data_IF_821093478487
#
_entry.id   IF_821093478487
#
_cell.length_a   1.000
_cell.length_b   1.000
_cell.length_c   1.000
_cell.angle_alpha   90.00
_cell.angle_beta   90.00
_cell.angle_gamma   90.00
#
_symmetry.space_group_name_H-M   'P 1'
#
loop_
_entity.id
_entity.type
_entity.pdbx_description
1 polymer ?
#
# COMPACT_ATOMS: atom_id res chain seq x y z
N UNK A 1 3.63 4.67 21.12
CA UNK A 1 4.77 4.42 19.70
C UNK A 1 5.79 4.00 19.59
N UNK A 2 6.43 3.33 19.35
CA UNK A 2 7.70 2.55 19.54
C UNK A 2 8.09 2.34 18.02
N UNK A 3 9.18 2.61 17.88
CA UNK A 3 10.22 3.17 16.63
C UNK A 3 10.98 1.89 16.54
N UNK A 4 11.18 1.24 15.29
CA UNK A 4 11.81 0.01 15.03
C UNK A 4 12.84 0.05 14.16
N UNK A 5 13.68 -0.54 13.91
CA UNK A 5 14.18 -0.66 12.86
C UNK A 5 14.42 -2.43 12.51
N UNK A 6 13.54 -2.39 11.07
CA UNK A 6 13.44 -3.86 10.89
C UNK A 6 14.58 -3.77 9.42
N UNK A 7 14.57 -5.53 9.33
CA UNK A 7 16.20 -5.50 7.80
C UNK A 7 15.63 -6.17 6.80
N UNK A 8 15.81 -5.96 5.71
CA UNK A 8 15.61 -7.03 4.33
C UNK A 8 17.17 -6.88 3.46
N UNK A 9 17.58 -7.86 3.28
CA UNK A 9 18.66 -7.92 2.86
C UNK A 9 19.81 -6.74 2.65
N UNK A 10 19.97 -6.59 4.29
CA UNK A 10 20.91 -5.79 4.58
C UNK A 10 20.27 -4.45 4.56
N UNK A 11 19.56 -4.03 4.30
CA UNK A 11 18.61 -2.80 4.08
C UNK A 11 17.97 -2.37 5.53
N UNK A 12 18.26 -1.40 6.06
CA UNK A 12 18.00 -0.65 7.09
C UNK A 12 16.53 -0.83 6.86
N UNK A 13 15.07 -0.80 7.43
CA UNK A 13 13.80 -0.23 7.40
C UNK A 13 13.23 0.50 8.23
N UNK A 14 13.13 1.96 8.74
CA UNK A 14 12.87 2.88 9.64
C UNK A 14 11.23 2.14 9.79
N UNK A 15 11.07 2.02 10.79
CA UNK A 15 9.41 1.65 10.90
C UNK A 15 8.72 2.32 12.36
N UNK A 16 7.48 2.32 12.52
CA UNK A 16 6.83 2.97 13.48
C UNK A 16 5.48 1.70 14.46
N UNK A 17 5.74 1.29 15.00
CA UNK A 17 4.62 0.40 15.75
C UNK A 17 3.68 1.40 16.79
N UNK A 18 2.59 1.12 16.40
CA UNK A 18 1.79 1.92 17.62
C UNK A 18 0.36 0.91 17.76
N UNK A 19 0.00 0.87 18.98
CA UNK A 19 -0.71 -0.43 19.25
C UNK A 19 -2.21 0.56 19.78
N UNK A 20 -3.00 0.01 19.80
CA UNK A 20 -4.55 0.66 20.78
C UNK A 20 -4.44 0.11 22.31
N UNK A 21 -3.96 -0.66 22.60
CA UNK A 21 -3.97 -1.18 23.92
C UNK A 21 -2.34 -1.81 24.13
N UNK A 22 -2.63 -2.77 25.13
CA UNK A 22 -1.49 -4.07 25.28
C UNK A 22 -2.31 -5.47 25.35
N UNK A 23 -3.31 -5.52 24.89
CA UNK A 23 -4.23 -6.70 24.74
C UNK A 23 -3.57 -7.56 23.37
N UNK A 24 -3.30 -8.38 22.53
CA UNK A 24 -3.35 -9.15 21.47
C UNK A 24 -4.35 -8.23 20.71
N UNK A 25 -3.74 -8.16 19.52
CA UNK A 25 -4.55 -7.39 18.25
C UNK A 25 -4.71 -7.52 17.20
N UNK A 26 -5.24 -7.35 15.83
CA UNK A 26 -4.91 -6.95 14.77
C UNK A 26 -3.71 -5.92 14.24
N UNK A 27 -3.37 -6.61 13.36
CA UNK A 27 -2.15 -5.55 13.02
C UNK A 27 -2.46 -4.96 11.33
N UNK A 28 -2.11 -3.52 11.00
CA UNK A 28 -1.97 -3.48 10.10
C UNK A 28 -0.93 -2.70 9.34
N UNK A 29 -0.48 -3.65 8.68
CA UNK A 29 0.74 -3.05 7.87
C UNK A 29 0.67 -2.09 6.81
N UNK A 30 1.66 -1.04 7.14
CA UNK A 30 0.77 0.82 6.21
C UNK A 30 2.45 0.96 5.41
N UNK A 31 1.91 0.87 4.23
CA UNK A 31 2.35 1.38 2.97
C UNK A 31 2.55 2.52 2.40
N UNK A 32 3.72 3.68 2.50
CA UNK A 32 3.94 5.08 1.59
C UNK A 32 3.52 5.01 -0.17
N UNK A 33 3.17 5.90 -0.61
CA UNK A 33 3.40 5.89 -2.03
C UNK A 33 4.75 6.79 -2.35
N UNK A 34 4.66 6.68 -3.87
CA UNK A 34 6.17 7.18 -4.66
C UNK A 34 6.54 8.37 -3.67
N UNK A 35 7.64 8.76 -3.99
CA UNK A 35 8.44 10.19 -3.39
C UNK A 35 7.60 10.65 -2.01
N UNK A 36 7.40 9.41 -0.93
CA UNK A 36 6.91 9.34 0.21
C UNK A 36 6.98 9.26 1.76
N UNK A 37 6.56 9.17 2.04
CA UNK A 37 7.18 8.25 3.96
C UNK A 37 6.15 7.94 4.49
N UNK A 38 6.24 7.17 5.14
CA UNK A 38 5.60 6.61 6.96
C UNK A 38 4.87 7.62 7.37
N UNK A 39 5.43 9.22 7.41
CA UNK A 39 4.80 9.69 8.07
C UNK A 39 4.25 11.51 7.77
N UNK A 40 3.64 11.17 6.37
CA UNK A 40 2.85 11.94 5.87
C UNK A 40 1.68 12.13 5.92
N UNK A 41 0.75 13.12 6.09
CA UNK A 41 -0.30 13.33 6.95
C UNK A 41 -1.77 12.42 6.76
N UNK A 42 -1.99 12.24 5.28
CA UNK A 42 -2.88 11.17 5.01
C UNK A 42 -2.70 9.84 5.82
N UNK A 43 -1.06 9.19 5.51
CA UNK A 43 -0.87 8.22 6.44
C UNK A 43 -1.09 8.27 7.79
N UNK A 44 -0.72 9.17 8.40
CA UNK A 44 -0.79 9.02 9.92
C UNK A 44 -2.56 9.51 10.23
N UNK A 45 -3.36 9.87 9.25
CA UNK A 45 -4.88 9.88 9.47
C UNK A 45 -5.43 8.62 9.38
N UNK A 46 -4.81 7.77 8.12
CA UNK A 46 -5.34 5.97 8.35
C UNK A 46 -4.69 5.56 9.26
N UNK A 47 -3.59 5.91 10.00
CA UNK A 47 -3.46 4.73 10.88
C UNK A 47 -4.45 5.35 12.22
N UNK A 48 -4.52 6.52 12.27
CA UNK A 48 -5.40 6.63 13.31
C UNK A 48 -6.52 6.05 13.36
N UNK A 49 -7.34 6.09 12.13
CA UNK A 49 -8.69 5.65 11.84
C UNK A 49 -8.52 3.99 12.38
N UNK A 50 -7.61 3.40 11.75
CA UNK A 50 -7.32 1.91 12.47
C UNK A 50 -7.17 1.79 13.73
N UNK A 51 -6.36 2.47 14.12
CA UNK A 51 -5.92 2.24 15.71
C UNK A 51 -7.46 2.29 16.74
N UNK A 52 -8.01 3.32 16.27
CA UNK A 52 -9.93 3.67 17.12
C UNK A 52 -10.67 2.49 16.54
N UNK A 53 -10.45 1.60 14.98
CA UNK A 53 -10.89 0.40 14.95
C UNK A 53 -11.05 -0.95 15.77
N UNK A 54 -9.70 -0.35 16.32
CA UNK A 54 -8.59 -1.19 17.51
C UNK A 54 -7.95 -2.57 16.56
N UNK A 55 -7.14 -1.62 15.51
CA UNK A 55 -6.20 -2.20 14.99
C UNK A 55 -4.50 -2.01 15.12
N UNK A 56 -3.73 -2.79 15.94
CA UNK A 56 -2.30 -1.86 15.73
C UNK A 56 -2.01 -1.65 14.44
N UNK A 57 -0.97 -0.91 14.43
CA UNK A 57 -0.17 -0.11 13.05
C UNK A 57 1.19 -0.31 12.99
N UNK A 58 1.66 -0.64 11.75
CA UNK A 58 2.69 -0.92 11.47
C UNK A 58 3.50 0.23 9.97
N UNK A 59 3.62 1.32 10.37
CA UNK A 59 4.23 2.07 9.26
C UNK A 59 6.06 2.05 9.04
N UNK A 60 5.92 1.84 7.44
CA UNK A 60 7.83 1.87 7.41
C UNK A 60 7.74 2.15 6.25
N UNK A 61 9.33 3.39 6.11
CA UNK A 61 10.01 3.72 4.88
C UNK A 61 9.95 2.70 4.07
N UNK A 62 9.92 2.47 2.84
CA UNK A 62 10.17 1.49 2.00
C UNK A 62 11.75 1.70 1.82
N UNK A 63 12.32 1.27 0.51
CA UNK A 63 13.87 1.03 0.21
C UNK A 63 13.97 2.44 -0.46
N UNK A 64 14.94 3.35 -0.22
CA UNK A 64 14.93 4.75 -0.64
C UNK A 64 14.33 5.81 -0.22
N UNK A 65 13.86 5.80 0.40
CA UNK A 65 12.57 6.78 0.94
C UNK A 65 13.02 6.73 2.61
N UNK A 66 12.17 8.01 2.92
CA UNK A 66 12.68 8.63 4.36
C UNK A 66 13.67 7.86 4.94
N UNK A 67 13.23 7.18 6.34
CA UNK A 67 14.45 7.50 6.86
C UNK A 67 15.21 5.87 6.83
N UNK A 68 14.46 5.13 6.11
CA UNK A 68 15.19 3.55 5.00
C UNK A 68 16.02 3.98 5.03
N UNK A 69 17.33 2.50 3.96
CA UNK A 69 17.99 2.42 3.58
C UNK A 69 18.01 2.46 2.43
N UNK A 70 19.12 2.39 1.60
CA UNK A 70 19.06 2.24 -0.72
C UNK A 70 18.95 3.80 -0.95
N UNK A 71 19.18 3.97 -1.88
CA UNK A 71 18.99 5.80 -2.88
C UNK A 71 17.45 5.60 -3.34
N UNK A 72 16.95 6.48 -3.70
CA UNK A 72 15.93 6.87 -4.44
C UNK A 72 15.60 6.13 -5.82
N UNK A 73 16.75 7.04 -6.28
CA UNK A 73 17.26 6.21 -7.65
C UNK A 73 17.38 4.79 -8.34
N UNK A 74 17.30 4.11 -7.18
CA UNK A 74 18.28 2.64 -7.38
C UNK A 74 16.02 2.23 -7.22
N UNK A 75 15.27 2.47 -6.41
CA UNK A 75 14.14 1.68 -5.92
C UNK A 75 13.37 0.89 -6.95
N UNK A 76 13.00 0.25 -7.06
CA UNK A 76 12.09 -1.06 -7.49
C UNK A 76 10.51 -1.34 -7.25
N UNK A 77 9.84 -1.60 -7.73
CA UNK A 77 8.77 -2.37 -7.49
C UNK A 77 8.96 -3.62 -6.58
N UNK A 78 9.93 -4.90 -7.18
CA UNK A 78 10.37 -5.49 -6.39
C UNK A 78 11.30 -5.58 -4.84
N UNK A 79 12.20 -4.29 -5.00
CA UNK A 79 12.22 -3.92 -4.17
C UNK A 79 11.95 -4.12 -2.98
N UNK A 80 10.53 -2.75 -3.32
CA UNK A 80 9.34 -2.64 -2.39
C UNK A 80 8.61 -3.96 -1.85
N UNK A 81 8.40 -4.96 -2.55
CA UNK A 81 7.66 -6.20 -2.33
C UNK A 81 8.77 -6.79 -1.84
N UNK A 82 9.70 -6.89 -1.78
CA UNK A 82 10.69 -7.57 -0.65
C UNK A 82 10.26 -7.09 0.61
N UNK A 83 11.02 -5.80 0.98
CA UNK A 83 10.77 -5.21 2.21
C UNK A 83 9.40 -5.49 3.30
N UNK A 84 8.41 -5.16 2.52
CA UNK A 84 6.84 -5.73 2.54
C UNK A 84 6.96 -6.95 3.34
N UNK A 85 7.20 -8.08 2.52
CA UNK A 85 7.65 -9.44 2.50
C UNK A 85 8.10 -9.42 4.07
N UNK A 86 9.59 -8.97 4.14
CA UNK A 86 10.32 -9.19 4.96
C UNK A 86 9.59 -8.34 6.36
N UNK A 87 9.00 -7.00 6.64
CA UNK A 87 8.02 -6.83 7.13
C UNK A 87 7.20 -7.57 7.76
N UNK A 88 6.38 -8.27 6.90
CA UNK A 88 5.38 -9.14 6.89
C UNK A 88 5.66 -10.34 7.91
N UNK A 89 6.90 -10.92 7.34
CA UNK A 89 7.87 -12.01 8.45
C UNK A 89 7.96 -11.94 9.84
N UNK A 90 8.56 -10.72 9.89
CA UNK A 90 8.54 -9.87 11.50
C UNK A 90 7.38 -9.93 11.77
N UNK A 91 6.47 -9.14 11.62
CA UNK A 91 5.59 -9.22 12.07
C UNK A 91 4.30 -10.52 12.61
N UNK A 92 4.74 -11.31 11.87
CA UNK A 92 4.24 -12.87 12.35
C UNK A 92 5.00 -13.44 13.38
N UNK A 93 5.68 -12.58 14.27
CA UNK A 93 6.83 -13.28 15.14
C UNK A 93 6.28 -12.36 16.03
N UNK A 94 5.44 -10.99 16.11
CA UNK A 94 5.20 -10.38 17.19
C UNK A 94 3.73 -11.11 18.08
N UNK A 95 4.42 -11.65 19.29
CA UNK A 95 3.06 -12.33 20.12
C UNK A 95 2.11 -11.77 20.47
N UNK A 96 1.92 -10.29 20.31
CA UNK A 96 0.32 -9.53 20.12
C UNK A 96 -0.27 -9.59 19.16
N UNK A 97 0.12 -9.64 18.01
CA UNK A 97 -0.42 -9.81 16.60
C UNK A 97 -1.36 -11.06 16.53
N UNK A 98 -2.56 -10.99 16.28
CA UNK A 98 -3.60 -12.26 15.91
C UNK A 98 -3.74 -12.40 14.57
N UNK A 99 -3.87 -11.11 13.70
CA UNK A 99 -3.94 -11.58 12.48
C UNK A 99 -3.30 -10.20 11.66
N UNK A 100 -2.70 -10.54 10.15
CA UNK A 100 -2.26 -9.11 9.93
C UNK A 100 -2.56 -8.71 8.94
N UNK A 101 -3.10 -7.76 8.15
CA UNK A 101 -3.55 -6.65 7.64
C UNK A 101 -2.33 -6.00 6.52
N UNK A 102 -2.95 -5.92 5.08
CA UNK A 102 -1.80 -4.58 4.50
C UNK A 102 -2.64 -3.27 4.11
N UNK A 103 -2.11 -2.34 4.31
CA UNK A 103 -2.52 -0.80 3.70
C UNK A 103 -1.83 -0.38 3.05
N UNK A 104 -1.62 0.50 2.07
CA UNK A 104 -1.21 1.05 0.37
C UNK A 104 -1.55 2.06 0.63
N UNK A 105 -0.70 3.26 -0.01
CA UNK A 105 -1.46 4.04 -1.03
C UNK A 105 -0.58 4.14 -2.17
N UNK A 106 -1.42 4.46 -3.11
CA UNK A 106 -0.75 4.56 -4.86
C UNK A 106 0.25 3.61 -5.04
N UNK A 107 1.66 3.96 -5.16
CA UNK A 107 2.57 2.71 -5.69
C UNK A 107 2.65 1.84 -4.27
N UNK A 108 2.73 2.28 -3.38
CA UNK A 108 2.06 1.06 -1.86
C UNK A 108 0.66 0.16 -1.91
N UNK A 109 -0.02 0.92 -2.42
CA UNK A 109 -1.42 0.37 -2.45
C UNK A 109 -0.97 -0.87 -3.92
N UNK A 110 -0.38 -0.63 -5.02
CA UNK A 110 -0.03 -1.56 -5.73
C UNK A 110 1.16 -2.44 -5.14
N UNK A 111 1.85 -2.53 -4.18
CA UNK A 111 2.71 -3.08 -3.76
C UNK A 111 2.11 -4.17 -2.55
N UNK A 112 1.08 -3.35 -1.70
CA UNK A 112 0.31 -4.64 -0.59
C UNK A 112 -0.77 -5.39 -1.08
N UNK A 113 -1.16 -5.09 -2.49
CA UNK A 113 -1.98 -5.35 -3.59
C UNK A 113 -1.49 -6.63 -4.10
N UNK A 114 -0.17 -6.90 -4.14
CA UNK A 114 0.92 -7.54 -4.80
C UNK A 114 1.75 -8.85 -3.86
N UNK A 115 2.07 -8.31 -2.55
CA UNK A 115 2.00 -9.11 -1.75
C UNK A 115 0.97 -9.77 -1.28
N UNK A 116 0.10 -9.08 -0.93
CA UNK A 116 -1.52 -9.95 -0.42
C UNK A 116 -1.66 -11.06 -1.60
N UNK A 117 -1.47 -11.20 -2.68
CA UNK A 117 -1.67 -11.85 -3.46
C UNK A 117 -0.42 -13.35 -3.52
N UNK A 118 0.65 -12.68 -3.65
CA UNK A 118 1.64 -13.48 -3.03
C UNK A 118 1.57 -14.48 -1.50
N UNK A 119 1.11 -14.12 -0.83
CA UNK A 119 1.01 -14.38 0.46
C UNK A 119 -0.24 -14.11 1.32
N UNK A 120 -1.10 -15.07 0.60
CA UNK A 120 -2.68 -15.03 0.79
C UNK A 120 -2.99 -15.82 2.21
N UNK A 121 -2.11 -16.79 2.66
CA UNK A 121 -2.51 -17.46 3.89
C UNK A 121 -1.91 -16.61 4.83
N UNK A 122 -1.50 -15.51 4.87
CA UNK A 122 -0.92 -14.44 6.12
C UNK A 122 -1.12 -13.34 6.43
N UNK A 123 -2.20 -12.93 5.08
CA UNK A 123 -2.68 -11.61 4.53
C UNK A 123 -4.25 -11.58 5.00
N UNK A 124 -4.99 -11.18 5.61
CA UNK A 124 -6.27 -11.42 6.13
C UNK A 124 -7.50 -10.66 5.29
N UNK A 125 -6.70 -9.43 4.70
CA UNK A 125 -7.67 -8.08 4.02
C UNK A 125 -6.60 -6.99 3.69
N UNK A 126 -6.98 -6.55 2.69
CA UNK A 126 -6.25 -4.91 2.00
C UNK A 126 -7.25 -3.63 2.30
N UNK A 127 -6.60 -3.18 2.59
CA UNK A 127 -7.14 -1.52 3.06
C UNK A 127 -6.07 -0.73 1.63
N UNK A 128 -6.57 -0.29 0.31
CA UNK A 128 -5.79 0.83 -0.51
C UNK A 128 -6.29 1.71 -0.85
N UNK A 129 -5.83 2.83 -0.68
CA UNK A 129 -5.98 4.25 -1.06
C UNK A 129 -5.81 4.48 -2.54
N UNK A 130 -6.29 4.74 -3.29
CA UNK A 130 -6.03 5.54 -4.54
C UNK A 130 -4.53 4.25 -5.24
N UNK A 131 -5.22 3.38 -4.89
CA UNK A 131 -3.89 2.18 -5.77
C UNK A 131 -3.38 2.59 -7.32
N UNK A 132 -1.47 2.55 -7.44
CA UNK A 132 -1.66 2.74 -8.82
C UNK A 132 -1.38 1.73 -9.78
N UNK A 133 -2.49 0.70 -10.27
CA UNK A 133 -2.54 -0.42 -10.80
C UNK A 133 -2.14 -0.25 -11.91
N UNK A 134 -1.78 0.99 -12.16
CA UNK A 134 -1.96 1.35 -14.42
C UNK A 134 -0.47 1.06 -14.41
N UNK A 135 0.36 1.18 -13.24
CA UNK A 135 2.05 1.16 -13.05
C UNK A 135 2.06 0.09 -13.90
N UNK A 136 2.11 -0.92 -14.26
CA UNK A 136 2.53 -2.11 -15.25
C UNK A 136 2.02 -2.17 -16.31
N UNK A 137 1.20 -1.81 -16.38
CA UNK A 137 0.35 -1.50 -18.15
C UNK A 137 0.88 -0.17 -18.85
N UNK A 138 1.26 0.72 -17.84
CA UNK A 138 2.09 2.32 -18.30
C UNK A 138 3.48 1.61 -18.73
N UNK A 139 4.18 1.42 -18.24
CA UNK A 139 5.92 0.39 -18.21
C UNK A 139 5.82 -0.10 -19.20
N UNK A 140 5.09 -1.02 -19.67
CA UNK A 140 4.50 -1.81 -20.84
C UNK A 140 4.31 -1.19 -22.13
N UNK A 141 3.45 0.00 -22.48
CA UNK A 141 3.17 1.27 -23.16
C UNK A 141 3.96 2.28 -23.04
N UNK A 142 5.13 2.35 -22.74
CA UNK A 142 5.88 3.43 -22.75
C UNK A 142 5.89 4.45 -22.24
N UNK A 143 4.64 4.99 -21.11
CA UNK A 143 4.36 6.41 -20.70
C UNK A 143 4.28 5.76 -18.98
N UNK A 144 5.02 6.17 -18.24
CA UNK A 144 4.94 6.28 -17.30
C UNK A 144 5.64 7.41 -16.24
N UNK A 145 4.84 7.77 -15.12
CA UNK A 145 5.34 9.24 -13.99
C UNK A 145 5.25 10.41 -15.07
N UNK A 146 4.52 10.52 -16.09
CA UNK A 146 4.29 11.60 -16.68
C UNK A 146 5.50 11.77 -17.96
N UNK A 147 6.08 11.15 -18.71
CA UNK A 147 7.39 10.95 -19.34
C UNK A 147 6.59 9.39 -20.50
N UNK A 148 7.64 9.86 -21.38
CA UNK A 148 7.20 8.52 -22.68
C UNK A 148 8.40 8.30 -23.05
N UNK A 149 8.22 7.16 -23.40
CA UNK A 149 9.98 6.40 -23.72
C UNK A 149 9.52 5.04 -24.28
N UNK A 150 10.25 4.75 -25.39
CA UNK A 150 10.59 3.35 -26.29
C UNK A 150 9.90 2.23 -25.42
N UNK A 151 9.21 1.34 -24.95
CA UNK A 151 9.40 0.11 -23.85
C UNK A 151 10.12 -0.63 -24.59
N UNK A 152 10.64 -0.74 -25.57
CA UNK A 152 11.67 -1.73 -26.18
C UNK A 152 13.64 -1.26 -25.60
N UNK A 153 13.44 0.04 -25.44
CA UNK A 153 14.42 0.81 -25.63
C UNK A 153 14.74 1.62 -23.89
N UNK A 154 14.64 0.60 -22.94
CA UNK A 154 14.38 1.66 -21.92
C UNK A 154 15.83 2.20 -21.30
N UNK A 155 15.40 3.44 -21.21
CA UNK A 155 16.37 4.66 -21.01
C UNK A 155 17.49 4.27 -19.47
N UNK A 156 18.81 4.45 -19.37
CA UNK A 156 19.66 3.83 -18.10
C UNK A 156 18.90 4.64 -16.53
N UNK A 157 18.31 6.20 -16.86
CA UNK A 157 17.83 7.08 -16.34
C UNK A 157 17.00 7.80 -16.55
N UNK A 158 15.46 7.99 -16.16
CA UNK A 158 14.89 8.97 -15.96
C UNK A 158 14.91 10.04 -14.92
N UNK A 159 14.47 11.25 -15.57
CA UNK A 159 14.33 12.26 -14.05
C UNK A 159 12.37 12.67 -14.96
N UNK A 160 12.20 12.40 -12.79
CA UNK A 160 10.78 12.31 -12.59
C UNK A 160 10.40 13.33 -11.79
N UNK A 161 9.47 13.50 -11.34
CA UNK A 161 9.01 14.86 -11.20
C UNK A 161 9.74 15.47 -9.61
N UNK A 162 10.11 16.72 -8.91
CA UNK A 162 10.42 17.27 -8.10
C UNK A 162 11.74 17.17 -8.39
N UNK A 163 12.56 16.80 -9.63
CA UNK A 163 13.91 16.94 -10.12
C UNK A 163 14.66 15.48 -9.29
N UNK A 164 13.90 14.63 -8.63
CA UNK A 164 14.56 13.12 -9.00
C UNK A 164 14.60 12.45 -10.27
N UNK A 165 15.75 11.53 -9.87
CA UNK A 165 15.75 10.76 -11.33
C UNK A 165 15.52 9.42 -10.56
N UNK A 166 15.27 8.16 -11.78
CA UNK A 166 15.31 7.11 -11.52
C UNK A 166 15.98 6.10 -12.57
N UNK A 167 16.40 5.24 -11.76
CA UNK A 167 17.20 3.79 -12.82
C UNK A 167 16.16 3.37 -13.65
N UNK A 168 16.50 3.24 -14.99
CA UNK A 168 15.93 2.34 -15.85
C UNK A 168 14.95 0.93 -15.61
N UNK A 169 15.62 0.47 -14.70
CA UNK A 169 15.26 -0.77 -13.87
C UNK A 169 13.84 -0.78 -12.93
N UNK A 170 13.63 0.82 -12.87
CA UNK A 170 12.14 0.76 -12.37
C UNK A 170 11.42 0.56 -13.22
N UNK A 171 11.52 0.96 -14.33
CA UNK A 171 10.60 0.75 -15.32
C UNK A 171 10.71 -1.09 -16.18
N UNK A 172 11.77 -1.28 -16.33
CA UNK A 172 11.90 -3.02 -16.34
C UNK A 172 11.21 -3.72 -15.65
N UNK A 173 11.56 -4.05 -14.18
CA UNK A 173 10.87 -4.14 -13.32
C UNK A 173 9.41 -4.04 -13.07
N UNK A 174 8.84 -2.47 -13.14
CA UNK A 174 7.44 -2.57 -13.59
C UNK A 174 6.65 -3.36 -14.58
N UNK A 175 7.28 -3.09 -16.13
CA UNK A 175 7.13 -4.36 -16.94
C UNK A 175 6.82 -5.75 -16.66
N UNK A 176 7.16 -6.52 -15.82
CA UNK A 176 7.29 -7.54 -15.23
C UNK A 176 6.30 -8.29 -14.38
N UNK A 177 5.87 -7.03 -13.88
CA UNK A 177 4.72 -7.37 -12.70
C UNK A 177 3.18 -7.32 -13.01
N UNK A 178 2.28 -8.08 -13.10
CA UNK A 178 1.28 -8.79 -13.12
C UNK A 178 0.29 -8.59 -12.00
N UNK A 179 -0.39 -6.91 -11.90
CA UNK A 179 -1.35 -6.92 -10.60
C UNK A 179 -2.49 -7.58 -10.86
N UNK A 180 -3.08 -8.17 -11.87
CA UNK A 180 -4.23 -8.49 -12.19
C UNK A 180 -4.09 -10.10 -11.47
N UNK A 181 -2.90 -10.77 -12.08
CA UNK A 181 -3.03 -11.91 -11.50
C UNK A 181 -2.64 -12.12 -9.88
N UNK A 182 -2.31 -11.10 -9.04
CA UNK A 182 -2.45 -11.02 -7.61
C UNK A 182 -3.69 -10.77 -7.18
N UNK A 183 -4.17 -9.82 -7.76
CA UNK A 183 -6.00 -9.52 -7.13
C UNK A 183 -6.83 -10.98 -7.24
N UNK A 184 -6.52 -11.46 -8.85
CA UNK A 184 -7.39 -13.20 -8.22
C UNK A 184 -7.28 -14.17 -7.47
N UNK A 185 -5.78 -14.04 -6.88
CA UNK A 185 -5.15 -14.97 -6.13
C UNK A 185 -5.91 -14.61 -4.65
N UNK A 186 -5.93 -13.44 -4.47
CA UNK A 186 -5.91 -12.59 -3.17
C UNK A 186 -7.73 -12.74 -2.95
N UNK A 187 -8.04 -14.44 -1.64
CA UNK A 187 -9.47 -14.90 -1.27
C UNK A 187 -9.74 -13.52 -0.20
N UNK A 188 -9.15 -12.65 0.57
CA UNK A 188 -9.83 -11.92 1.53
C UNK A 188 -10.47 -10.65 0.97
N UNK A 189 -11.16 -9.71 2.45
CA UNK A 189 -11.63 -8.60 1.70
C UNK A 189 -10.99 -7.35 1.47
N UNK A 190 -11.03 -6.84 0.67
CA UNK A 190 -10.53 -5.77 -0.25
C UNK A 190 -11.29 -4.48 0.20
N UNK A 191 -11.18 -3.06 0.87
CA UNK A 191 -11.39 -1.77 0.85
C UNK A 191 -10.24 -1.58 0.18
N UNK A 192 -10.87 -0.88 -1.45
CA UNK A 192 -10.73 0.42 -1.93
C UNK A 192 -10.92 1.47 -1.78
N UNK A 193 -10.19 3.13 -1.57
CA UNK A 193 -11.04 4.13 -1.63
C UNK A 193 -10.59 4.97 -2.37
N UNK A 194 -10.90 5.79 -3.05
CA UNK A 194 -10.41 6.37 -4.04
C UNK A 194 -10.96 7.84 -4.55
N UNK A 195 -10.67 8.97 -4.24
CA UNK A 195 -10.87 10.23 -4.97
C UNK A 195 -11.52 10.51 -6.60
N UNK A 196 -12.95 11.33 -6.51
CA UNK A 196 -13.26 11.46 -7.91
C UNK A 196 -12.14 12.53 -8.32
N UNK A 197 -11.80 13.09 -7.66
CA UNK A 197 -10.99 14.01 -8.32
C UNK A 197 -9.11 13.98 -8.26
N UNK A 198 -9.03 12.41 -8.18
CA UNK A 198 -7.67 12.07 -8.45
C UNK A 198 -7.10 12.18 -10.09
N UNK A 199 -6.49 12.93 -10.31
CA UNK A 199 -5.65 13.36 -11.48
C UNK A 199 -4.44 12.25 -11.83
N UNK A 200 -4.05 11.61 -10.95
CA UNK A 200 -3.07 10.88 -10.88
C UNK A 200 -2.77 9.46 -11.17
N UNK A 201 -4.12 8.47 -10.25
CA UNK A 201 -4.48 7.22 -10.69
C UNK A 201 -6.01 7.76 -11.33
N UNK A 202 -6.57 7.61 -12.18
CA UNK A 202 -7.28 7.25 -12.93
C UNK A 202 -8.76 6.74 -11.84
N UNK A 203 -9.76 7.28 -11.79
CA UNK A 203 -10.74 6.91 -10.88
C UNK A 203 -11.35 5.16 -11.26
N UNK A 204 -11.32 5.42 -12.87
CA UNK A 204 -11.93 4.20 -13.83
C UNK A 204 -10.79 2.89 -12.97
N UNK A 205 -9.21 3.04 -12.90
CA UNK A 205 -8.55 1.73 -12.35
C UNK A 205 -9.37 1.31 -10.73
N UNK A 206 -9.75 2.10 -10.05
CA UNK A 206 -10.17 1.83 -8.80
C UNK A 206 -11.67 0.92 -8.76
N UNK A 207 -11.99 1.45 -10.38
CA UNK A 207 -13.32 0.74 -10.53
C UNK A 207 -13.06 -0.87 -11.00
N UNK A 208 -12.10 -0.79 -12.41
CA UNK A 208 -12.11 -2.04 -12.66
C UNK A 208 -11.83 -3.07 -11.36
N UNK A 209 -10.24 -2.61 -10.57
CA UNK A 209 -9.84 -3.43 -9.43
C UNK A 209 -10.94 -3.87 -8.64
N UNK A 210 -11.85 -2.95 -7.94
CA UNK A 210 -12.79 -3.37 -7.11
C UNK A 210 -13.52 -4.39 -7.91
N UNK A 211 -14.19 -4.34 -9.35
CA UNK A 211 -14.66 -5.69 -9.10
C UNK A 211 -13.86 -7.21 -9.37
N UNK A 212 -13.16 -6.74 -9.62
CA UNK A 212 -11.86 -7.95 -10.13
C UNK A 212 -11.36 -9.01 -8.63
N UNK A 213 -11.64 -7.93 -7.10
CA UNK A 213 -11.44 -8.63 -6.56
C UNK A 213 -12.29 -9.72 -5.88
N UNK A 214 -12.17 -10.69 -5.66
CA UNK A 214 -13.65 -11.66 -5.06
C UNK A 214 -14.46 -11.05 -3.75
N UNK A 215 -14.10 -10.43 -3.30
CA UNK A 215 -14.67 -9.54 -2.08
C UNK A 215 -13.84 -7.84 -1.68
N UNK A 216 -14.15 -7.19 -3.01
CA UNK A 216 -13.42 -6.01 -3.41
C UNK A 216 -14.80 -5.25 -2.90
N UNK A 217 -14.84 -4.16 -2.09
CA UNK A 217 -15.39 -3.13 -1.86
C UNK A 217 -15.07 -1.57 -2.42
N UNK A 218 -15.43 -0.68 -2.78
CA UNK A 218 -15.10 0.69 -3.23
C UNK A 218 -15.78 1.51 -2.75
N UNK A 219 -15.50 2.86 -1.98
CA UNK A 219 -15.83 3.58 -1.50
C UNK A 219 -15.01 5.11 -2.58
N UNK A 220 -16.02 5.73 -3.07
CA UNK A 220 -15.75 6.65 -3.32
C UNK A 220 -15.75 8.02 -3.08
N UNK A 221 -14.43 8.96 -2.65
CA UNK A 221 -15.17 10.15 -2.18
C UNK A 221 -15.34 11.11 -3.06
N UNK A 222 -16.06 11.80 -3.15
CA UNK A 222 -16.79 12.94 -3.67
C UNK A 222 -15.85 14.53 -3.61
N UNK A 223 -15.39 14.66 -4.88
CA UNK A 223 -13.91 16.07 -4.35
C UNK A 223 -12.53 15.52 -3.86
N UNK A 224 -12.37 14.78 -3.50
CA UNK A 224 -11.13 14.16 -2.97
C UNK A 224 -10.40 13.91 -3.87
N UNK A 225 -9.14 14.22 -4.16
CA UNK A 225 -7.85 14.06 -5.01
C UNK A 225 -6.84 12.89 -4.45
N UNK A 226 -6.01 12.60 -5.11
CA UNK A 226 -4.89 11.62 -4.79
C UNK A 226 -4.67 11.70 -3.61
N UNK A 227 -3.89 12.58 -2.90
CA UNK A 227 -3.77 12.57 -1.74
C UNK A 227 -4.68 12.53 -0.13
N UNK A 228 -5.57 12.77 -0.45
CA UNK A 228 -6.69 12.24 0.71
C UNK A 228 -6.24 13.63 1.10
N UNK A 229 -6.49 14.87 0.92
CA UNK A 229 -5.84 16.29 1.99
C UNK A 229 -7.24 16.94 1.83
N UNK A 230 -8.04 16.93 1.34
CA UNK A 230 -9.62 17.52 1.04
C UNK A 230 -10.43 17.39 2.17
N UNK A 231 -10.37 15.84 1.91
CA UNK A 231 -11.70 15.13 3.49
C UNK A 231 -10.81 14.21 4.04
N UNK A 232 -9.78 14.78 5.19
CA UNK A 232 -9.71 13.67 5.43
C UNK A 232 -10.41 12.54 6.80
N UNK A 233 -11.32 13.31 6.98
CA UNK A 233 -12.03 12.52 7.84
C UNK A 233 -13.13 12.05 7.24
N UNK A 234 -13.51 12.05 6.32
CA UNK A 234 -14.60 11.14 5.80
C UNK A 234 -13.28 9.90 4.85
N UNK A 235 -12.38 9.85 4.64
CA UNK A 235 -11.25 8.84 4.30
C UNK A 235 -11.57 7.88 5.49
N UNK A 236 -10.84 8.83 6.48
CA UNK A 236 -10.77 7.90 8.28
C UNK A 236 -12.05 7.34 9.00
N UNK A 237 -13.34 8.12 8.98
CA UNK A 237 -14.53 7.56 9.07
C UNK A 237 -15.16 6.29 8.33
N UNK A 238 -14.48 6.08 6.63
CA UNK A 238 -14.74 4.82 5.63
C UNK A 238 -13.76 3.34 6.18
N UNK A 239 -12.31 4.21 6.54
CA UNK A 239 -11.65 3.00 7.18
C UNK A 239 -11.99 2.52 8.41
N UNK A 240 -12.23 3.21 9.48
CA UNK A 240 -12.96 2.49 10.93
C UNK A 240 -13.84 1.98 10.57
N UNK A 241 -15.54 2.18 9.91
CA UNK A 241 -16.53 1.47 9.79
C UNK A 241 -16.53 0.23 9.26
N UNK A 242 -15.62 0.28 7.75
CA UNK A 242 -15.01 -0.80 7.00
C UNK A 242 -14.68 -1.76 7.96
N UNK A 243 -13.40 -1.38 8.73
CA UNK A 243 -13.14 -2.66 9.70
C UNK A 243 -13.73 -2.93 10.62
N UNK A 244 -14.29 -1.91 11.33
CA UNK A 244 -15.98 -2.45 12.43
C UNK A 244 -16.89 -3.37 11.98
N UNK A 245 -16.90 -3.50 10.31
CA UNK A 245 -18.01 -4.54 9.89
C UNK A 245 -17.02 -5.95 10.14
N UNK A 246 -15.53 -6.03 9.88
CA UNK A 246 -14.83 -7.09 9.35
C UNK A 246 -14.69 -8.11 10.77
N UNK A 247 -14.41 -7.18 11.36
CA UNK A 247 -14.64 -7.51 12.97
C UNK A 247 -15.87 -7.94 13.24
N UNK A 248 -16.89 -7.66 12.90
CA UNK A 248 -18.44 -8.75 13.57
C UNK A 248 -18.62 -9.49 12.82
N UNK A 249 -18.51 -9.92 11.29
CA UNK A 249 -18.49 -10.64 10.65
C UNK A 249 -17.83 -12.46 10.97
N UNK A 250 -16.90 -11.63 11.89
CA UNK A 250 -15.96 -12.95 12.24
C UNK A 250 -16.10 -13.30 13.61
N UNK A 251 -16.74 -12.67 14.18
CA UNK A 251 -17.55 -13.08 15.46
C UNK A 251 -18.44 -14.22 15.21
N UNK A 252 -18.33 -15.17 15.96
CA UNK A 252 -19.10 -16.31 15.50
C UNK A 252 -20.87 -16.91 16.13
N UNK A 253 -20.71 -15.48 17.32
CA UNK A 253 -21.64 -15.04 18.04
C UNK A 253 -22.78 -13.69 17.52
N UNK A 254 -23.09 -13.63 16.38
CA UNK A 254 -23.49 -12.65 15.58
C UNK A 254 -24.63 -13.32 14.78
N UNK A 255 -26.06 -13.36 15.04
CA UNK A 255 -27.01 -14.18 13.92
C UNK A 255 -26.93 -13.92 12.81
#
# INVERSE_FOLDING_TARGET
MEQLTLMDDGIRLSAVLERPGTAPSPLVIVLHGFTSSKDRPHTLAACRAMREAGFATLRFDLYGHGGSGGAFRDHTLHKWISNTLSVLHAAEKMDFVTEIWLSGHSQGGLTAALVGGMAPDLVRGLILRAPAFMIPRSAREGSLLGFRFDPLRIPDKVDVIKGLTLSGDYIRVAQTVHAEEAMDRFPGPVLILQGDQDDLVPPAEARASATRYRCGHLAMIPGETHHFDRFPAQMEALIRDWLAQQKNADDPGNP
#
